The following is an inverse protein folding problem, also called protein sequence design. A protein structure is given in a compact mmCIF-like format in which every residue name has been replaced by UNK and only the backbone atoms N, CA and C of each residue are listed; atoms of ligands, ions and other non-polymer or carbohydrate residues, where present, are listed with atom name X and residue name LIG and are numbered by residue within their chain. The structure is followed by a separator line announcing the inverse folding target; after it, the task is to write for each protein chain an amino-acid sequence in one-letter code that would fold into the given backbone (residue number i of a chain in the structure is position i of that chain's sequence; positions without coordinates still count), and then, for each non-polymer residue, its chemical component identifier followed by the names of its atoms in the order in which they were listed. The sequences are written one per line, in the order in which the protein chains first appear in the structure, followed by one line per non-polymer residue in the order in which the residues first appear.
data_IF_532907066977
#
_entry.id   IF_532907066977
#
_cell.length_a   1.000
_cell.length_b   1.000
_cell.length_c   1.000
_cell.angle_alpha   90.00
_cell.angle_beta   90.00
_cell.angle_gamma   90.00
#
_symmetry.space_group_name_H-M   'P 1'
#
loop_
_entity.id
_entity.type
_entity.pdbx_description
1 polymer ?
#
# COMPACT_ATOMS: atom_id res chain seq x y z
N UNK A 1 -18.80 -47.90 -0.74
CA UNK A 1 -18.24 -49.17 -1.63
C UNK A 1 -16.55 -49.05 -1.24
N UNK A 2 -16.19 -50.20 -1.01
CA UNK A 2 -14.62 -49.86 -0.64
C UNK A 2 -14.01 -50.31 -2.17
N UNK A 3 -12.87 -49.62 -2.48
CA UNK A 3 -12.05 -49.60 -4.17
C UNK A 3 -11.42 -50.62 -3.69
N UNK A 4 -11.48 -51.88 -3.53
CA UNK A 4 -9.80 -52.72 -3.55
C UNK A 4 -9.29 -52.07 -4.33
N UNK A 5 -7.83 -51.41 -4.05
CA UNK A 5 -6.91 -51.51 -4.75
C UNK A 5 -6.18 -52.19 -4.80
N UNK A 6 -6.53 -52.92 -6.37
CA UNK A 6 -5.88 -54.35 -6.26
C UNK A 6 -4.28 -54.15 -6.46
N UNK A 7 -3.27 -54.82 -5.81
CA UNK A 7 -1.84 -55.07 -5.99
C UNK A 7 -1.99 -55.21 -7.36
N UNK A 8 -1.08 -54.10 -8.22
CA UNK A 8 -0.76 -54.22 -9.24
C UNK A 8 0.86 -54.38 -9.23
N UNK A 9 1.15 -55.95 -9.80
CA UNK A 9 2.49 -56.11 -9.29
C UNK A 9 2.92 -55.63 -11.15
N UNK A 10 3.71 -54.58 -10.68
CA UNK A 10 4.60 -54.17 -12.02
C UNK A 10 5.43 -54.69 -12.01
N UNK A 11 6.16 -55.47 -13.68
CA UNK A 11 6.82 -55.84 -14.34
C UNK A 11 7.76 -55.07 -14.35
N UNK A 12 9.08 -55.41 -13.53
CA UNK A 12 10.48 -55.15 -13.56
C UNK A 12 10.76 -54.25 -15.04
N UNK A 13 10.75 -54.76 -16.01
CA UNK A 13 11.06 -54.44 -17.57
C UNK A 13 10.30 -53.25 -17.74
N UNK A 14 9.23 -53.22 -17.55
CA UNK A 14 7.99 -52.31 -18.04
C UNK A 14 8.34 -50.81 -17.16
N UNK A 15 9.01 -50.58 -15.71
CA UNK A 15 8.86 -49.89 -15.23
C UNK A 15 10.64 -49.08 -15.62
N UNK A 16 11.60 -49.80 -15.66
CA UNK A 16 12.68 -49.44 -16.55
C UNK A 16 12.44 -49.33 -17.92
N UNK A 17 11.12 -49.70 -18.36
CA UNK A 17 11.84 -49.26 -20.14
C UNK A 17 10.75 -47.67 -20.10
N UNK A 18 10.12 -47.80 -19.39
CA UNK A 18 9.34 -46.17 -18.79
C UNK A 18 10.37 -45.15 -18.38
N UNK A 19 11.02 -45.90 -17.51
CA UNK A 19 11.93 -44.56 -17.13
C UNK A 19 13.05 -44.42 -18.01
N UNK A 20 13.58 -44.96 -18.73
CA UNK A 20 14.22 -45.03 -20.08
C UNK A 20 13.60 -44.09 -20.78
N UNK A 21 12.57 -44.45 -21.25
CA UNK A 21 12.03 -43.87 -22.25
C UNK A 21 11.57 -42.62 -21.96
N UNK A 22 11.29 -42.02 -20.58
CA UNK A 22 11.28 -41.07 -20.00
C UNK A 22 12.10 -39.79 -19.94
N UNK A 23 13.01 -40.36 -20.01
CA UNK A 23 14.94 -39.89 -19.98
C UNK A 23 15.25 -39.66 -21.04
N UNK A 24 14.91 -40.22 -22.11
CA UNK A 24 15.27 -40.36 -23.35
C UNK A 24 14.62 -39.52 -24.02
N UNK A 25 13.43 -39.29 -23.68
CA UNK A 25 12.36 -38.16 -24.79
C UNK A 25 12.85 -36.81 -23.96
N UNK A 26 13.23 -36.65 -22.53
CA UNK A 26 13.66 -34.96 -21.96
C UNK A 26 14.94 -34.80 -22.08
N UNK A 27 15.81 -35.54 -22.56
CA UNK A 27 17.07 -35.69 -23.49
C UNK A 27 17.16 -34.94 -24.81
N UNK A 28 16.26 -35.71 -25.74
CA UNK A 28 15.70 -35.09 -27.01
C UNK A 28 14.61 -34.25 -26.59
N UNK A 29 13.83 -33.54 -25.60
CA UNK A 29 13.43 -32.11 -25.44
C UNK A 29 11.73 -32.26 -25.82
N UNK A 30 11.44 -33.67 -26.20
CA UNK A 30 10.33 -34.56 -26.04
C UNK A 30 9.41 -34.48 -24.72
N UNK A 31 9.21 -32.60 -24.11
CA UNK A 31 9.10 -32.98 -22.92
C UNK A 31 7.31 -33.28 -22.29
N UNK A 32 6.56 -33.45 -23.80
CA UNK A 32 5.10 -33.95 -23.44
C UNK A 32 5.16 -35.58 -23.68
N UNK A 33 5.94 -36.22 -24.17
CA UNK A 33 6.03 -37.56 -24.07
C UNK A 33 6.93 -37.72 -23.09
N UNK A 34 8.06 -37.42 -22.33
CA UNK A 34 8.66 -37.78 -21.10
C UNK A 34 7.58 -37.45 -19.95
N UNK A 35 6.55 -36.57 -20.03
CA UNK A 35 6.06 -36.36 -18.99
C UNK A 35 4.54 -37.39 -19.13
N UNK A 36 4.24 -37.68 -20.08
CA UNK A 36 3.72 -39.21 -19.99
C UNK A 36 3.94 -40.08 -19.85
N UNK A 37 5.23 -40.23 -19.62
CA UNK A 37 6.42 -41.26 -19.48
C UNK A 37 6.08 -41.27 -17.71
N UNK A 38 6.78 -40.25 -17.67
CA UNK A 38 6.89 -40.08 -15.72
C UNK A 38 5.46 -40.25 -15.22
N UNK A 39 4.47 -39.33 -15.83
CA UNK A 39 2.93 -39.34 -15.00
C UNK A 39 2.11 -41.31 -15.02
N UNK A 40 2.55 -41.65 -16.05
CA UNK A 40 2.31 -43.59 -16.28
C UNK A 40 3.48 -43.75 -14.83
N UNK A 41 4.53 -43.70 -14.28
CA UNK A 41 5.49 -44.09 -13.61
C UNK A 41 4.83 -43.67 -11.99
N UNK A 42 4.46 -42.15 -12.29
CA UNK A 42 3.80 -41.51 -10.57
C UNK A 42 2.08 -42.85 -10.33
N UNK A 43 1.60 -42.60 -11.61
CA UNK A 43 0.39 -43.42 -11.22
C UNK A 43 0.31 -45.14 -10.41
N UNK A 44 1.61 -45.48 -11.05
CA UNK A 44 1.46 -46.71 -10.62
C UNK A 44 2.26 -46.80 -9.54
N UNK A 45 2.97 -45.44 -8.52
CA UNK A 45 3.69 -45.68 -7.68
C UNK A 45 4.87 -45.92 -7.69
N UNK A 46 5.61 -45.80 -8.94
CA UNK A 46 6.75 -46.54 -9.12
C UNK A 46 7.63 -45.26 -9.14
N UNK A 47 7.38 -43.90 -9.29
CA UNK A 47 8.48 -42.69 -9.38
C UNK A 47 9.27 -42.80 -8.05
N UNK A 48 10.40 -42.19 -8.36
CA UNK A 48 11.72 -41.96 -7.44
C UNK A 48 11.90 -40.35 -8.09
N UNK A 49 12.93 -39.29 -7.02
CA UNK A 49 13.00 -37.90 -7.14
C UNK A 49 13.56 -37.87 -8.32
N UNK A 50 14.32 -38.68 -8.96
CA UNK A 50 14.64 -38.37 -10.55
C UNK A 50 13.72 -37.86 -11.52
N UNK A 51 12.68 -39.16 -11.41
CA UNK A 51 11.31 -39.10 -12.33
C UNK A 51 10.34 -37.54 -11.58
N UNK A 52 10.41 -37.43 -10.42
CA UNK A 52 9.80 -36.22 -10.25
C UNK A 52 10.29 -35.22 -10.47
N UNK A 53 12.12 -34.94 -10.46
CA UNK A 53 12.57 -34.27 -11.26
C UNK A 53 12.21 -33.56 -12.82
N UNK A 54 12.36 -35.02 -13.25
CA UNK A 54 11.94 -35.09 -14.55
C UNK A 54 10.36 -33.94 -15.03
N UNK A 55 9.97 -34.58 -14.19
CA UNK A 55 8.30 -34.20 -14.11
C UNK A 55 8.32 -32.48 -13.83
N UNK A 56 8.90 -32.21 -12.85
CA UNK A 56 9.19 -30.53 -12.90
C UNK A 56 9.76 -29.60 -14.06
N UNK A 57 10.74 -30.33 -14.57
CA UNK A 57 11.77 -29.95 -15.79
C UNK A 57 10.66 -29.65 -16.95
N UNK A 58 9.85 -31.47 -17.09
CA UNK A 58 9.16 -30.79 -18.70
C UNK A 58 7.57 -29.93 -18.12
N UNK A 59 7.48 -30.03 -17.46
CA UNK A 59 6.41 -28.92 -16.62
C UNK A 59 6.38 -27.59 -16.78
N UNK A 60 7.82 -27.08 -16.41
CA UNK A 60 8.96 -26.15 -16.47
C UNK A 60 9.30 -25.31 -18.02
N UNK A 61 9.05 -26.49 -18.67
CA UNK A 61 9.48 -26.20 -20.28
C UNK A 61 8.28 -26.47 -21.10
N UNK A 62 7.31 -26.98 -20.60
CA UNK A 62 5.74 -26.54 -20.94
C UNK A 62 5.26 -25.21 -20.86
N UNK A 63 5.64 -24.67 -20.35
CA UNK A 63 4.77 -23.35 -19.22
C UNK A 63 3.88 -23.32 -18.09
N UNK A 64 3.94 -24.48 -17.52
CA UNK A 64 2.97 -25.03 -16.93
C UNK A 64 3.13 -24.47 -15.09
N UNK A 65 3.33 -23.45 -14.83
CA UNK A 65 3.84 -23.34 -13.85
C UNK A 65 3.38 -23.51 -12.32
N UNK A 66 2.26 -23.07 -12.54
CA UNK A 66 1.27 -23.19 -11.45
C UNK A 66 1.35 -24.63 -11.17
N UNK A 67 1.23 -25.40 -11.79
CA UNK A 67 1.07 -27.00 -11.68
C UNK A 67 2.79 -27.38 -10.99
N UNK A 68 4.27 -26.58 -11.54
CA UNK A 68 5.10 -26.75 -10.81
C UNK A 68 5.14 -26.32 -9.35
N UNK A 69 4.68 -25.20 -9.16
CA UNK A 69 4.26 -24.44 -7.71
C UNK A 69 4.03 -25.55 -6.77
N UNK A 70 2.66 -25.84 -7.21
CA UNK A 70 1.95 -26.71 -6.08
C UNK A 70 3.07 -27.95 -5.91
N UNK A 71 3.40 -28.82 -6.89
CA UNK A 71 4.48 -30.34 -7.14
C UNK A 71 5.50 -29.73 -6.13
N UNK A 72 6.39 -28.73 -6.05
CA UNK A 72 7.26 -28.19 -5.69
C UNK A 72 7.39 -27.83 -3.89
N UNK A 73 6.21 -27.36 -3.59
CA UNK A 73 5.56 -27.45 -2.08
C UNK A 73 5.09 -28.62 -1.51
N UNK A 74 4.79 -29.88 -1.88
CA UNK A 74 4.28 -31.17 -2.25
C UNK A 74 5.70 -31.96 -1.84
N UNK A 75 6.34 -31.63 -2.90
CA UNK A 75 7.61 -32.75 -2.98
C UNK A 75 8.51 -31.98 -1.39
N UNK A 76 8.74 -30.86 -1.49
CA UNK A 76 9.40 -30.18 -0.12
C UNK A 76 9.00 -30.80 1.04
N UNK A 77 7.45 -31.26 1.42
CA UNK A 77 7.43 -31.44 2.33
C UNK A 77 7.35 -32.94 2.66
N UNK A 78 7.39 -33.71 1.93
CA UNK A 78 6.81 -35.10 1.76
C UNK A 78 8.42 -35.95 1.55
N UNK A 79 9.13 -35.31 0.80
CA UNK A 79 10.80 -35.94 0.51
C UNK A 79 11.64 -34.97 0.91
N UNK A 80 12.54 -35.06 2.24
CA UNK A 80 13.31 -34.14 3.30
C UNK A 80 14.52 -34.55 2.43
N UNK A 81 14.76 -35.37 1.75
CA UNK A 81 16.56 -35.82 1.47
C UNK A 81 16.98 -35.00 0.27
N UNK A 82 15.45 -34.90 -1.06
CA UNK A 82 15.88 -33.81 -1.89
C UNK A 82 14.73 -32.44 -1.57
N UNK A 83 14.92 -31.85 -0.57
CA UNK A 83 14.09 -31.16 -0.26
C UNK A 83 14.55 -29.69 -0.80
N UNK A 84 15.81 -29.62 -0.97
CA UNK A 84 17.12 -28.13 -1.71
C UNK A 84 16.97 -28.40 -3.02
N UNK A 85 16.71 -29.27 -3.59
CA UNK A 85 16.54 -29.99 -5.10
C UNK A 85 15.44 -29.53 -5.31
N UNK A 86 14.08 -29.65 -4.73
CA UNK A 86 12.79 -29.22 -4.97
C UNK A 86 12.81 -27.77 -4.88
N UNK A 87 13.48 -27.71 -3.49
CA UNK A 87 13.74 -26.15 -3.24
C UNK A 87 14.39 -24.76 -4.11
N UNK A 88 15.44 -25.35 -4.97
CA UNK A 88 16.22 -24.59 -5.79
C UNK A 88 15.15 -24.76 -7.07
N UNK A 89 14.23 -25.89 -7.48
CA UNK A 89 13.24 -25.49 -8.73
C UNK A 89 12.74 -24.54 -8.54
N UNK A 90 11.92 -24.62 -7.31
CA UNK A 90 10.56 -23.47 -6.97
C UNK A 90 11.11 -22.33 -7.06
N UNK A 91 12.19 -21.88 -6.24
CA UNK A 91 12.77 -20.34 -6.34
C UNK A 91 13.15 -19.98 -7.82
N UNK A 92 13.66 -21.08 -8.83
CA UNK A 92 13.70 -20.96 -10.24
C UNK A 92 12.56 -20.27 -10.61
N UNK A 93 11.43 -21.10 -10.46
CA UNK A 93 9.82 -20.67 -11.00
C UNK A 93 9.24 -19.42 -10.19
N UNK A 94 9.77 -19.27 -9.08
CA UNK A 94 9.45 -17.56 -8.69
C UNK A 94 9.68 -16.68 -9.36
N UNK A 95 11.32 -16.71 -9.46
CA UNK A 95 11.98 -16.17 -10.33
C UNK A 95 11.80 -15.80 -11.19
N UNK A 96 11.40 -16.47 -12.45
CA UNK A 96 11.07 -17.02 -13.77
C UNK A 96 9.43 -15.94 -14.11
N UNK A 97 8.13 -16.18 -13.20
CA UNK A 97 7.12 -15.95 -12.81
C UNK A 97 7.28 -14.17 -12.28
N UNK A 98 8.30 -13.59 -12.21
CA UNK A 98 8.25 -12.25 -11.61
C UNK A 98 8.25 -12.32 -10.10
N UNK A 99 7.64 -13.12 -9.40
CA UNK A 99 7.17 -13.54 -7.76
C UNK A 99 7.77 -13.23 -6.70
N UNK A 100 8.94 -12.15 -7.19
CA UNK A 100 9.95 -11.72 -6.45
C UNK A 100 9.94 -11.41 -4.80
N UNK A 101 8.73 -10.74 -4.70
CA UNK A 101 7.96 -10.96 -2.74
C UNK A 101 8.25 -12.70 -2.01
N UNK A 102 7.24 -13.32 -2.72
CA UNK A 102 7.12 -14.68 -2.10
C UNK A 102 8.94 -15.13 -2.42
N UNK A 103 9.10 -15.27 -3.20
CA UNK A 103 11.25 -15.42 -3.55
C UNK A 103 12.25 -15.19 -2.26
N UNK A 104 11.66 -13.62 -2.32
CA UNK A 104 12.80 -13.10 -0.71
C UNK A 104 12.42 -13.74 0.40
N UNK A 105 10.96 -13.96 0.58
CA UNK A 105 10.29 -14.20 1.78
C UNK A 105 10.30 -16.01 2.04
N UNK A 106 10.35 -16.62 1.10
CA UNK A 106 11.21 -17.90 1.50
C UNK A 106 12.37 -18.17 1.43
N UNK A 107 13.72 -17.46 0.53
CA UNK A 107 14.69 -17.51 1.51
C UNK A 107 15.29 -16.92 2.72
N UNK A 108 14.18 -16.37 3.59
CA UNK A 108 14.39 -15.09 4.58
C UNK A 108 14.06 -16.55 5.48
N UNK A 109 13.14 -17.26 4.96
CA UNK A 109 12.99 -18.07 5.89
C UNK A 109 13.36 -19.33 5.92
N UNK A 110 14.16 -19.65 4.51
CA UNK A 110 15.07 -20.49 4.56
C UNK A 110 16.16 -20.66 5.47
N UNK A 111 17.12 -19.38 4.98
CA UNK A 111 18.29 -18.84 6.31
C UNK A 111 17.94 -19.05 8.07
N UNK A 112 16.79 -18.93 8.16
CA UNK A 112 16.25 -18.73 9.32
C UNK A 112 16.16 -20.14 9.88
N UNK A 113 15.70 -20.89 9.47
CA UNK A 113 15.04 -22.32 9.94
C UNK A 113 15.93 -23.15 9.28
N UNK A 114 16.64 -23.27 7.88
CA UNK A 114 17.21 -24.90 7.66
C UNK A 114 18.77 -24.68 7.94
N UNK A 115 19.35 -26.13 7.62
CA UNK A 115 20.58 -25.99 7.70
C UNK A 115 21.35 -26.35 6.24
N UNK A 116 21.62 -24.61 5.53
CA UNK A 116 21.78 -25.11 4.04
C UNK A 116 23.43 -25.44 3.89
N UNK A 117 23.39 -26.52 2.91
CA UNK A 117 24.55 -27.07 2.48
C UNK A 117 25.31 -25.63 1.74
N UNK A 118 26.68 -26.09 2.49
CA UNK A 118 27.80 -24.70 1.70
C UNK A 118 27.61 -24.08 0.68
N UNK A 119 27.78 -25.47 0.00
CA UNK A 119 27.80 -24.92 -1.65
C UNK A 119 26.70 -24.39 -1.85
N UNK A 120 25.55 -24.47 -1.94
CA UNK A 120 23.87 -24.34 -1.97
C UNK A 120 24.08 -22.41 -1.28
N UNK A 121 24.42 -22.24 0.19
CA UNK A 121 24.10 -21.10 0.60
C UNK A 121 24.93 -19.60 -0.34
N UNK A 122 25.73 -19.66 -0.83
CA UNK A 122 26.25 -18.74 -1.95
C UNK A 122 25.33 -18.45 -3.15
N UNK A 123 25.00 -19.52 -3.53
CA UNK A 123 23.79 -19.23 -4.75
C UNK A 123 22.56 -19.03 -3.82
N UNK A 124 22.11 -18.96 -3.33
CA UNK A 124 20.82 -18.76 -2.83
C UNK A 124 21.02 -16.79 -2.03
N UNK A 125 22.15 -16.56 -1.84
CA UNK A 125 22.67 -15.25 -1.57
C UNK A 125 22.69 -14.31 -2.63
N UNK A 126 23.36 -14.56 -4.04
CA UNK A 126 23.31 -14.38 -5.28
C UNK A 126 21.74 -13.97 -5.57
N UNK A 127 21.19 -15.30 -5.31
CA UNK A 127 19.82 -14.85 -6.22
C UNK A 127 19.28 -14.35 -5.18
N UNK A 128 19.04 -13.44 -4.01
CA UNK A 128 18.42 -12.82 -3.11
C UNK A 128 18.97 -11.20 -3.55
N UNK A 129 20.24 -11.12 -3.89
CA UNK A 129 20.56 -10.18 -3.88
C UNK A 129 20.37 -9.61 -5.41
N UNK A 130 19.86 -10.18 -5.92
CA UNK A 130 19.41 -10.01 -7.78
C UNK A 130 18.11 -9.78 -7.41
N UNK A 131 17.16 -10.62 -6.88
CA UNK A 131 15.80 -10.41 -6.92
C UNK A 131 15.67 -8.94 -5.92
N UNK A 132 16.45 -8.80 -4.87
CA UNK A 132 15.95 -7.79 -4.18
C UNK A 132 16.45 -6.21 -4.90
N UNK A 133 17.63 -6.33 -5.91
CA UNK A 133 17.72 -5.30 -6.78
C UNK A 133 16.87 -5.44 -7.77
N UNK A 134 16.12 -6.03 -8.43
CA UNK A 134 14.63 -6.13 -9.51
C UNK A 134 13.22 -5.90 -8.96
N UNK A 135 13.11 -5.96 -7.93
CA UNK A 135 11.90 -5.92 -6.75
C UNK A 135 12.26 -4.58 -6.82
N UNK A 136 13.42 -3.76 -6.38
CA UNK A 136 13.69 -2.12 -5.78
C UNK A 136 13.34 -1.42 -7.16
N UNK A 137 13.44 -2.04 -8.79
CA UNK A 137 13.44 -1.62 -9.69
C UNK A 137 12.00 -1.30 -10.15
N UNK A 138 11.17 -2.29 -10.09
CA UNK A 138 10.52 -2.74 -10.45
C UNK A 138 9.04 -2.17 -9.90
N UNK A 139 9.42 -2.07 -8.26
CA UNK A 139 8.76 -1.01 -7.17
C UNK A 139 8.72 0.42 -7.99
N UNK A 140 10.24 0.85 -8.03
CA UNK A 140 10.54 2.23 -8.54
C UNK A 140 9.90 2.70 -9.81
N UNK A 141 9.79 1.63 -10.92
CA UNK A 141 9.14 2.14 -12.21
C UNK A 141 7.69 2.19 -11.84
N UNK A 142 7.15 1.37 -10.72
CA UNK A 142 5.50 1.56 -10.54
C UNK A 142 5.77 2.63 -9.86
N UNK A 143 6.66 3.26 -8.83
CA UNK A 143 6.13 4.37 -8.11
C UNK A 143 6.16 5.95 -9.64
N UNK A 144 7.20 5.68 -9.74
CA UNK A 144 7.10 6.70 -11.69
C UNK A 144 6.06 6.69 -12.19
N UNK A 145 5.66 5.65 -13.29
CA UNK A 145 3.84 6.08 -13.21
C UNK A 145 2.87 5.98 -12.44
N UNK A 146 2.55 5.80 -11.32
CA UNK A 146 1.70 6.76 -10.36
C UNK A 146 1.93 7.47 -9.75
N UNK A 147 2.70 8.53 -10.37
CA UNK A 147 3.46 9.64 -10.06
C UNK A 147 2.89 10.64 -11.47
N UNK A 148 3.20 10.02 -12.31
CA UNK A 148 3.06 10.52 -13.78
C UNK A 148 1.48 10.67 -13.92
N UNK A 149 1.13 9.75 -13.70
CA UNK A 149 -0.56 9.60 -13.65
C UNK A 149 -0.94 10.44 -12.37
N UNK A 150 -0.66 11.31 -11.38
CA UNK A 150 -0.97 12.24 -10.39
C UNK A 150 -0.93 13.93 -10.92
N UNK A 151 0.53 13.53 -11.53
CA UNK A 151 0.67 14.88 -12.56
C UNK A 151 -0.35 15.42 -13.60
N UNK A 152 -1.10 14.19 -14.61
CA UNK A 152 -1.42 14.56 -15.25
C UNK A 152 -3.04 14.37 -14.60
N UNK A 153 -3.27 14.24 -13.23
CA UNK A 153 -5.06 14.53 -12.58
C UNK A 153 -4.57 15.49 -12.44
N UNK A 154 -3.62 16.30 -11.52
CA UNK A 154 -3.36 17.75 -11.31
C UNK A 154 -3.71 18.56 -11.97
N UNK A 155 -3.54 18.18 -13.77
CA UNK A 155 -3.49 19.28 -14.64
C UNK A 155 -4.94 19.30 -15.24
N UNK A 156 -5.58 18.20 -14.83
CA UNK A 156 -7.20 18.23 -15.62
C UNK A 156 -8.58 18.49 -14.34
N UNK A 157 -7.93 18.87 -13.57
CA UNK A 157 -8.87 19.42 -12.27
C UNK A 157 -9.93 17.98 -12.09
N UNK A 158 -9.76 16.69 -11.68
CA UNK A 158 -10.28 15.64 -11.57
C UNK A 158 -9.74 15.75 -10.13
N UNK A 159 -10.41 16.58 -9.08
CA UNK A 159 -10.00 16.23 -7.79
C UNK A 159 -10.43 14.83 -7.42
N UNK A 160 -11.48 14.11 -7.24
CA UNK A 160 -11.40 12.85 -6.77
C UNK A 160 -10.39 12.07 -7.16
N UNK A 161 -10.17 11.80 -8.36
CA UNK A 161 -8.89 11.43 -9.17
C UNK A 161 -7.02 11.58 -8.19
N UNK A 162 -7.57 13.04 -7.94
CA UNK A 162 -6.36 13.54 -7.49
C UNK A 162 -6.14 13.06 -5.97
N UNK A 163 -7.57 13.06 -5.65
CA UNK A 163 -7.43 12.41 -3.72
C UNK A 163 -7.12 10.96 -3.51
N UNK A 164 -7.45 10.49 -5.22
CA UNK A 164 -7.20 8.67 -4.51
C UNK A 164 -6.01 8.45 -4.98
N UNK A 165 -5.03 9.14 -5.81
CA UNK A 165 -4.32 8.76 -6.05
C UNK A 165 -2.79 9.02 -5.39
N UNK A 166 -3.31 10.38 -4.67
CA UNK A 166 -2.96 10.75 -3.75
C UNK A 166 -2.71 10.41 -2.10
N UNK A 167 -3.62 9.81 -1.86
CA UNK A 167 -3.92 8.70 -0.77
C UNK A 167 -2.97 7.12 -0.95
N UNK A 168 -2.88 6.67 -2.52
CA UNK A 168 -1.97 5.88 -2.78
C UNK A 168 -0.88 5.88 -2.69
N UNK A 169 -0.38 7.12 -3.07
CA UNK A 169 1.08 7.37 -2.90
C UNK A 169 1.95 8.33 -1.16
N UNK A 170 1.02 8.16 -0.76
CA UNK A 170 1.53 8.58 0.97
C UNK A 170 2.66 7.73 0.93
N UNK A 171 3.07 6.93 0.61
CA UNK A 171 4.08 6.22 1.39
C UNK A 171 5.40 5.88 0.81
N UNK A 172 5.09 6.12 -0.79
CA UNK A 172 5.98 6.06 -1.72
C UNK A 172 6.97 7.45 -1.67
N UNK A 173 8.43 7.53 -2.01
CA UNK A 173 9.23 8.52 -2.02
C UNK A 173 9.17 9.46 -2.97
N UNK A 174 9.03 10.98 -2.21
CA UNK A 174 8.00 11.46 -3.45
C UNK A 174 9.74 12.61 -3.51
N UNK A 175 10.18 12.40 -2.96
CA UNK A 175 12.04 13.65 -3.18
C UNK A 175 12.62 13.57 -4.71
N UNK A 176 12.46 12.29 -5.45
CA UNK A 176 12.85 12.36 -6.66
C UNK A 176 11.79 13.41 -7.83
N UNK A 177 10.43 13.45 -6.91
CA UNK A 177 9.35 14.00 -8.05
C UNK A 177 9.17 15.54 -7.33
N UNK A 178 10.14 16.14 -6.52
CA UNK A 178 9.63 17.34 -5.61
C UNK A 178 10.06 18.47 -6.44
N UNK A 179 10.99 18.77 -8.17
CA UNK A 179 10.80 19.43 -9.21
C UNK A 179 9.42 19.73 -9.93
N UNK A 180 8.59 18.55 -10.04
CA UNK A 180 7.54 18.41 -11.08
C UNK A 180 6.21 19.35 -9.87
N UNK A 181 6.26 17.81 -8.47
CA UNK A 181 5.39 18.46 -7.64
C UNK A 181 5.05 20.33 -7.01
N UNK A 182 6.23 20.48 -6.48
CA UNK A 182 6.21 21.84 -5.78
C UNK A 182 5.53 22.74 -6.35
N UNK A 183 5.59 23.05 -7.90
CA UNK A 183 4.54 24.08 -8.70
C UNK A 183 3.54 23.86 -8.47
N UNK A 184 2.92 23.07 -7.87
CA UNK A 184 1.38 22.31 -7.83
C UNK A 184 0.57 23.03 -6.51
N UNK A 185 1.45 23.52 -5.75
CA UNK A 185 1.42 24.01 -4.17
C UNK A 185 1.08 25.64 -4.40
N UNK A 186 1.31 26.18 -5.76
CA UNK A 186 0.97 27.54 -6.09
C UNK A 186 0.27 28.01 -7.25
N UNK A 187 -0.33 26.74 -7.67
CA UNK A 187 -1.22 26.66 -9.06
C UNK A 187 -2.55 27.44 -8.40
N UNK A 188 -3.38 28.38 -8.87
CA UNK A 188 -4.65 28.69 -8.39
C UNK A 188 -5.25 28.46 -8.66
N UNK A 189 -5.43 27.52 -9.51
CA UNK A 189 -6.34 26.38 -9.77
C UNK A 189 -6.46 24.71 -9.72
N UNK A 190 -5.60 24.59 -8.63
CA UNK A 190 -5.52 23.55 -7.67
C UNK A 190 -6.39 23.91 -5.96
N UNK A 191 -6.95 22.59 -5.96
CA UNK A 191 -7.91 22.60 -4.69
C UNK A 191 -7.49 22.79 -3.77
N UNK A 192 -7.32 23.65 -2.48
CA UNK A 192 -7.21 24.13 -1.37
C UNK A 192 -6.54 22.14 -0.50
N UNK A 193 -7.53 21.33 -0.63
CA UNK A 193 -7.96 20.24 -0.09
C UNK A 193 -6.59 19.17 -0.74
N UNK A 194 -6.50 19.50 -1.88
CA UNK A 194 -5.43 18.71 -2.65
C UNK A 194 -4.00 19.42 -2.11
N UNK A 195 -3.87 20.48 -1.75
CA UNK A 195 -2.55 21.15 -1.63
C UNK A 195 -2.31 20.65 -0.15
N UNK A 196 -2.85 20.24 0.68
CA UNK A 196 -2.80 20.03 2.09
C UNK A 196 -2.20 18.60 1.87
N UNK A 197 -3.12 17.78 1.00
CA UNK A 197 -2.54 16.38 0.40
C UNK A 197 -1.29 16.31 0.03
N UNK A 198 -0.95 17.42 -0.93
CA UNK A 198 0.70 16.84 -0.99
C UNK A 198 1.51 17.56 -0.26
N UNK A 199 1.23 18.71 1.03
CA UNK A 199 2.13 18.82 1.97
C UNK A 199 2.24 17.64 2.70
N UNK A 200 0.78 17.14 3.04
CA UNK A 200 0.98 15.87 3.92
C UNK A 200 2.56 14.87 3.20
N UNK A 201 1.92 14.44 2.38
CA UNK A 201 2.68 13.55 1.20
C UNK A 201 3.59 13.73 1.68
N UNK A 202 4.43 14.97 1.20
CA UNK A 202 5.86 15.69 1.79
C UNK A 202 6.35 15.41 3.21
N UNK A 203 5.33 15.63 4.29
CA UNK A 203 5.56 15.70 5.66
C UNK A 203 6.00 14.40 6.21
N UNK A 204 5.10 13.09 5.57
CA UNK A 204 5.30 11.95 5.78
C UNK A 204 6.25 10.93 5.41
N UNK A 205 7.13 11.65 4.02
CA UNK A 205 8.44 11.40 3.67
C UNK A 205 9.45 12.09 3.64
N UNK A 206 9.29 13.47 4.93
CA UNK A 206 9.86 13.76 6.02
C UNK A 206 11.06 14.87 5.20
N UNK A 207 10.16 15.50 3.78
CA UNK A 207 10.87 16.31 2.85
C UNK A 207 11.33 17.36 3.49
N UNK A 208 12.53 17.80 3.96
CA UNK A 208 13.39 18.66 4.59
C UNK A 208 14.20 19.77 3.52
N UNK A 209 13.23 20.51 2.71
CA UNK A 209 13.29 21.37 1.94
C UNK A 209 12.05 22.61 1.72
N UNK A 210 12.56 23.77 1.93
CA UNK A 210 11.24 24.67 1.87
C UNK A 210 10.27 24.93 0.37
N UNK A 211 9.35 24.74 0.90
CA UNK A 211 8.42 25.00 -0.38
C UNK A 211 7.49 26.21 -0.01
N UNK A 212 6.73 26.42 -1.18
CA UNK A 212 5.56 27.54 -1.61
C UNK A 212 4.66 26.95 -1.38
N UNK A 213 3.73 27.43 -0.80
CA UNK A 213 2.25 27.36 -0.33
C UNK A 213 1.10 28.63 -0.61
N UNK A 214 0.50 28.84 -1.99
CA UNK A 214 -0.58 29.21 -2.49
C UNK A 214 -1.92 28.70 -1.56
N UNK A 215 -2.64 29.70 -0.96
CA UNK A 215 -3.94 29.21 -0.36
C UNK A 215 -4.89 30.26 -0.29
N UNK A 216 -6.30 30.68 -0.40
CA UNK A 216 -7.06 31.20 -0.48
C UNK A 216 -6.91 32.52 -0.48
N UNK A 217 -5.86 32.89 -1.48
CA UNK A 217 -5.07 34.22 -1.92
C UNK A 217 -4.35 34.64 -0.44
N UNK A 218 -2.81 33.74 -0.05
CA UNK A 218 -2.11 33.59 0.88
C UNK A 218 -1.34 33.02 0.58
N UNK A 219 -0.28 33.30 0.74
CA UNK A 219 1.00 32.81 0.12
C UNK A 219 2.19 32.53 1.45
N UNK A 220 2.24 31.22 1.56
CA UNK A 220 3.39 31.11 2.63
C UNK A 220 4.42 29.98 2.74
N UNK A 221 5.90 30.29 3.22
CA UNK A 221 6.91 29.57 2.96
C UNK A 221 7.28 28.44 4.05
N UNK A 222 7.04 26.99 3.84
CA UNK A 222 7.16 26.36 5.16
C UNK A 222 7.87 25.06 4.35
N UNK A 223 8.97 24.51 5.71
CA UNK A 223 9.81 23.26 5.71
C UNK A 223 8.48 22.09 6.05
N UNK A 224 8.34 20.96 5.09
CA UNK A 224 7.37 20.11 5.60
C UNK A 224 7.83 19.36 6.86
N UNK A 225 8.89 19.44 6.99
CA UNK A 225 9.53 18.30 7.85
C UNK A 225 9.53 18.75 9.65
N UNK A 226 9.40 20.28 9.19
CA UNK A 226 8.75 21.06 11.07
C UNK A 226 7.88 21.41 10.83
N UNK A 227 6.82 20.68 9.98
CA UNK A 227 5.46 21.14 10.59
C UNK A 227 5.08 20.38 11.32
N UNK A 228 3.56 20.50 11.98
CA UNK A 228 3.04 19.73 13.16
C UNK A 228 2.16 19.22 12.65
N UNK A 229 1.66 18.02 12.95
CA UNK A 229 0.03 17.40 12.63
C UNK A 229 -0.97 18.68 13.21
N UNK A 230 -2.07 18.48 12.18
CA UNK A 230 -3.22 19.88 11.82
C UNK A 230 -4.03 20.10 13.59
N UNK A 231 -3.92 19.26 13.91
CA UNK A 231 -4.62 19.61 15.71
C UNK A 231 -3.33 19.55 16.60
N UNK A 232 -2.49 19.06 16.07
CA UNK A 232 -1.54 19.36 17.49
C UNK A 232 -0.68 20.58 16.94
N UNK A 233 -0.94 21.17 15.85
CA UNK A 233 -0.68 22.76 15.66
C UNK A 233 -1.03 23.66 16.80
N UNK A 234 -0.72 24.79 17.28
CA UNK A 234 -0.93 25.52 18.10
C UNK A 234 -2.19 26.45 18.52
N UNK A 235 -2.86 26.89 17.11
CA UNK A 235 -3.70 27.26 16.92
C UNK A 235 -5.48 26.12 16.87
N UNK A 236 -4.88 25.13 16.57
CA UNK A 236 -6.18 24.07 16.77
C UNK A 236 -6.39 23.82 18.17
N UNK A 237 -5.25 23.71 19.00
CA UNK A 237 -5.39 23.18 20.68
C UNK A 237 -5.71 24.41 21.27
N UNK A 238 -5.23 25.35 20.79
CA UNK A 238 -5.52 26.59 21.82
C UNK A 238 -7.33 26.91 21.24
N UNK A 239 -8.10 26.41 20.00
CA UNK A 239 -9.24 26.57 19.67
C UNK A 239 -9.80 25.57 20.04
N UNK A 240 -9.37 24.03 20.24
CA UNK A 240 -10.11 23.08 21.26
C UNK A 240 -10.15 23.51 23.02
N UNK A 241 -9.51 24.21 23.20
CA UNK A 241 -9.24 24.67 24.89
C UNK A 241 -10.01 25.77 24.73
N UNK A 242 -10.50 26.67 24.03
CA UNK A 242 -11.01 27.33 24.06
C UNK A 242 -12.91 26.93 23.68
N UNK A 243 -12.58 25.12 23.73
CA UNK A 243 -14.59 24.78 23.61
C UNK A 243 -14.12 23.28 24.71
N UNK A 244 -13.29 23.37 25.53
CA UNK A 244 -13.11 22.33 26.40
C UNK A 244 -14.04 22.40 27.72
N UNK A 245 -14.93 23.36 28.11
CA UNK A 245 -16.10 23.38 28.93
C UNK A 245 -17.27 22.92 27.87
N UNK A 246 -17.55 22.77 26.50
CA UNK A 246 -18.25 22.01 25.75
C UNK A 246 -17.81 20.45 26.24
N UNK A 247 -16.50 20.09 26.13
CA UNK A 247 -16.44 18.51 26.20
C UNK A 247 -16.82 17.92 28.01
N UNK A 248 -16.74 18.93 29.11
CA UNK A 248 -17.45 18.47 29.48
C UNK A 248 -18.82 18.52 30.00
N UNK A 249 -19.44 19.82 29.65
CA UNK A 249 -20.89 19.50 29.53
C UNK A 249 -21.72 18.49 28.13
N UNK A 250 -20.86 18.14 27.39
CA UNK A 250 -21.37 17.46 26.32
C UNK A 250 -20.44 16.92 25.30
N UNK A 251 -19.88 15.88 25.54
CA UNK A 251 -18.77 15.35 24.79
C UNK A 251 -19.23 15.09 23.02
N UNK A 252 -20.11 14.63 23.34
CA UNK A 252 -20.65 14.18 21.96
C UNK A 252 -21.15 15.58 20.89
N UNK A 253 -21.45 16.56 21.28
CA UNK A 253 -20.79 17.96 20.73
C UNK A 253 -19.84 18.37 20.27
N UNK A 254 -18.79 17.73 21.65
CA UNK A 254 -17.46 18.47 21.87
C UNK A 254 -16.66 17.30 20.29
N UNK A 255 -16.93 16.21 20.23
CA UNK A 255 -16.58 15.24 19.66
C UNK A 255 -16.96 15.96 17.88
N UNK A 256 -18.35 16.05 17.95
CA UNK A 256 -18.50 16.74 16.71
C UNK A 256 -17.98 18.11 15.94
N UNK A 257 -17.93 18.96 17.12
CA UNK A 257 -17.11 19.85 16.52
C UNK A 257 -15.52 19.79 16.62
N UNK A 258 -14.89 18.70 16.76
CA UNK A 258 -13.53 18.26 16.81
C UNK A 258 -13.36 18.07 15.51
N UNK A 259 -14.12 17.18 14.96
CA UNK A 259 -14.61 16.89 13.29
C UNK A 259 -14.24 18.70 12.42
N UNK A 260 -15.22 19.24 12.97
CA UNK A 260 -15.25 20.49 12.10
C UNK A 260 -13.98 20.78 12.05
N UNK A 261 -13.68 21.20 12.88
CA UNK A 261 -12.24 22.14 13.46
C UNK A 261 -11.53 21.28 12.31
N UNK A 262 -11.33 20.30 12.78
CA UNK A 262 -10.24 19.04 11.65
C UNK A 262 -9.97 19.57 10.24
N UNK A 263 -11.63 19.48 9.77
CA UNK A 263 -11.71 19.62 8.31
C UNK A 263 -11.70 21.32 7.39
N UNK A 264 -12.16 21.98 8.81
CA UNK A 264 -11.71 23.55 8.54
C UNK A 264 -10.00 23.82 8.29
N UNK A 265 -9.57 23.13 9.41
CA UNK A 265 -8.15 23.71 9.44
C UNK A 265 -7.43 22.43 8.24
N UNK A 266 -7.87 21.09 7.93
CA UNK A 266 -7.16 20.76 6.91
C UNK A 266 -7.33 21.70 5.79
N UNK A 267 -8.63 22.15 5.20
CA UNK A 267 -8.20 23.27 3.94
C UNK A 267 -7.50 24.47 3.62
N UNK A 268 -7.26 24.60 5.12
CA UNK A 268 -6.63 26.13 5.37
C UNK A 268 -4.94 25.52 5.27
N UNK A 269 -4.54 24.23 5.87
CA UNK A 269 -3.13 24.33 6.14
C UNK A 269 -2.51 24.18 5.16
N UNK A 270 -0.96 24.90 5.22
CA UNK A 270 -0.46 25.50 6.66
C UNK A 270 -0.54 26.52 6.73
N UNK A 271 -1.43 27.16 6.61
CA UNK A 271 -2.04 29.22 6.76
C UNK A 271 -2.84 28.54 7.86
N UNK A 272 -2.58 28.77 9.17
CA UNK A 272 -3.32 28.57 10.26
C UNK A 272 -3.86 29.83 10.72
N UNK A 273 -5.07 29.61 10.99
CA UNK A 273 -5.88 31.29 12.30
C UNK A 273 -5.00 31.69 13.01
N UNK A 274 -4.85 32.96 12.94
CA UNK A 274 -4.48 33.44 14.31
C UNK A 274 -4.79 33.59 15.68
N UNK A 275 -4.27 34.06 16.50
CA UNK A 275 -4.81 33.98 17.82
C UNK A 275 -5.59 34.67 17.98
N UNK A 276 -5.82 35.99 17.11
CA UNK A 276 -7.04 36.97 17.29
C UNK A 276 -8.34 36.58 16.73
N UNK A 277 -8.37 35.56 15.81
CA UNK A 277 -9.26 34.92 15.12
C UNK A 277 -9.81 33.50 15.83
N UNK A 278 -9.12 33.01 16.56
CA UNK A 278 -9.92 31.51 17.31
C UNK A 278 -11.31 32.17 18.56
N UNK A 279 -11.11 33.24 19.14
CA UNK A 279 -12.22 33.10 19.98
C UNK A 279 -13.80 33.61 18.74
N UNK A 280 -14.08 33.99 17.83
CA UNK A 280 -14.31 34.16 16.87
C UNK A 280 -15.37 32.91 16.44
N UNK A 281 -13.90 32.29 15.90
CA UNK A 281 -14.31 30.45 15.36
C UNK A 281 -14.85 29.77 16.39
N UNK A 282 -14.19 29.74 17.56
CA UNK A 282 -14.77 28.63 18.68
C UNK A 282 -16.46 29.25 18.79
N UNK A 283 -16.52 30.21 18.89
CA UNK A 283 -18.32 30.73 18.95
C UNK A 283 -18.98 29.98 17.69
N UNK A 284 -18.44 30.54 16.53
CA UNK A 284 -18.87 29.89 15.37
C UNK A 284 -19.27 28.20 15.09
N UNK A 285 -17.89 27.95 15.39
CA UNK A 285 -18.16 26.38 16.00
C UNK A 285 -19.05 25.85 16.72
N UNK A 286 -19.08 26.38 17.96
CA UNK A 286 -20.11 25.55 18.89
C UNK A 286 -21.49 26.33 18.48
N UNK A 287 -21.79 27.44 17.67
CA UNK A 287 -23.30 27.35 17.52
C UNK A 287 -23.49 26.03 15.80
N UNK A 288 -23.06 26.31 15.07
CA UNK A 288 -22.83 24.98 14.29
C UNK A 288 -23.07 23.51 14.79
N UNK A 289 -22.08 23.33 15.54
CA UNK A 289 -22.21 22.07 15.99
C UNK A 289 -23.61 22.41 16.79
N UNK A 290 -24.80 23.14 17.61
CA UNK A 290 -25.38 22.67 18.56
C UNK A 290 -26.47 23.07 17.22
N UNK A 291 -26.51 23.81 16.25
CA UNK A 291 -27.62 23.93 15.19
C UNK A 291 -27.54 22.10 14.67
N UNK A 292 -26.56 21.88 14.24
CA UNK A 292 -26.39 20.42 13.76
C UNK A 292 -27.23 18.91 14.23
N UNK A 293 -27.09 19.08 15.81
CA UNK A 293 -27.30 18.35 16.87
C UNK A 293 -28.87 18.52 17.24
N UNK A 294 -29.44 19.66 16.93
CA UNK A 294 -30.78 20.34 17.35
C UNK A 294 -31.04 20.84 18.70
N UNK A 295 -29.69 21.58 19.25
CA UNK A 295 -29.20 21.89 20.75
C UNK A 295 -29.51 23.01 20.84
N UNK A 296 -30.95 23.75 20.39
CA UNK A 296 -30.88 24.94 20.23
C UNK A 296 -30.84 26.13 21.40
N UNK A 297 -31.34 25.36 22.55
CA UNK A 297 -31.12 25.95 23.49
C UNK A 297 -30.41 26.50 24.76
N UNK A 298 -29.09 26.01 24.41
CA UNK A 298 -27.93 26.01 24.76
C UNK A 298 -27.22 26.97 24.56
N UNK A 299 -27.23 28.39 25.41
CA UNK A 299 -25.99 29.08 25.87
C UNK A 299 -24.51 28.90 25.09
N UNK A 300 -23.77 29.67 24.43
CA UNK A 300 -22.66 29.28 24.18
C UNK A 300 -22.02 29.92 25.80
N UNK A 301 -20.93 28.56 26.44
CA UNK A 301 -20.46 29.04 27.89
C UNK A 301 -19.90 29.47 27.97
N UNK A 302 -19.00 30.87 27.20
CA UNK A 302 -18.23 32.47 27.32
C UNK A 302 -18.94 33.20 27.57
N UNK A 303 -18.30 33.81 28.38
CA UNK A 303 -18.85 34.93 28.60
C UNK A 303 -18.04 36.51 27.37
N UNK A 304 -17.48 36.21 26.51
CA UNK A 304 -16.51 36.81 26.26
C UNK A 304 -17.36 37.74 25.46
N UNK A 305 -17.40 39.07 24.55
CA UNK A 305 -18.47 39.56 23.95
C UNK A 305 -17.86 39.47 22.43
N UNK A 306 -18.52 38.89 21.67
CA UNK A 306 -18.20 38.93 20.07
C UNK A 306 -19.33 39.49 19.48
N UNK A 307 -18.99 40.14 17.94
CA UNK A 307 -20.15 40.33 17.77
C UNK A 307 -20.62 39.67 17.15
N UNK A 308 -21.94 39.41 16.61
CA UNK A 308 -22.65 38.70 15.90
C UNK A 308 -22.32 38.32 14.49
N UNK A 309 -22.25 39.68 13.83
CA UNK A 309 -22.04 40.23 12.20
C UNK A 309 -20.45 38.88 12.49
N UNK A 310 -19.17 38.93 12.81
CA UNK A 310 -18.44 38.09 13.15
C UNK A 310 -18.42 36.99 13.25
N UNK A 311 -19.65 36.33 14.02
CA UNK A 311 -19.48 34.82 14.06
C UNK A 311 -20.25 34.48 13.16
N UNK A 312 -21.35 35.09 12.76
CA UNK A 312 -22.24 34.53 11.07
C UNK A 312 -20.88 34.63 9.99
N UNK A 313 -20.03 35.53 9.79
CA UNK A 313 -19.04 35.69 9.16
C UNK A 313 -18.27 34.18 8.30
N UNK A 314 -17.90 34.08 10.09
CA UNK A 314 -17.07 32.61 10.62
C UNK A 314 -17.87 31.40 10.25
N UNK A 315 -19.33 31.50 10.09
CA UNK A 315 -19.79 30.51 10.16
C UNK A 315 -19.82 29.79 8.64
N UNK A 316 -20.28 31.23 7.69
CA UNK A 316 -20.42 31.00 6.20
C UNK A 316 -19.08 30.62 5.61
N UNK A 317 -17.69 30.62 6.52
CA UNK A 317 -16.70 30.52 5.60
C UNK A 317 -16.12 28.65 5.97
N UNK A 318 -16.68 28.73 7.51
CA UNK A 318 -16.63 27.35 7.90
C UNK A 318 -17.59 25.95 7.19
N UNK A 319 -18.73 26.54 6.75
CA UNK A 319 -19.55 25.90 5.65
C UNK A 319 -19.11 25.48 4.47
N UNK A 320 -18.37 26.61 3.72
CA UNK A 320 -17.78 26.93 2.52
C UNK A 320 -17.01 25.80 2.34
N UNK A 321 -15.86 26.19 3.23
CA UNK A 321 -14.37 24.98 3.39
C UNK A 321 -15.18 23.15 3.76
N UNK A 322 -16.34 23.16 4.51
CA UNK A 322 -16.45 22.01 5.01
C UNK A 322 -17.13 21.17 3.22
N UNK A 323 -17.41 22.02 2.77
CA UNK A 323 -18.13 22.04 1.01
C UNK A 323 -16.84 21.59 0.21
N UNK A 324 -15.84 21.92 0.26
CA UNK A 324 -14.74 21.95 -0.28
C UNK A 324 -13.79 21.03 0.15
N UNK A 325 -13.76 20.48 1.65
CA UNK A 325 -13.78 19.13 2.28
C UNK A 325 -14.14 17.69 1.78
N UNK A 326 -15.37 18.01 1.32
CA UNK A 326 -16.24 16.63 1.22
C UNK A 326 -16.52 17.02 -0.38
N UNK A 327 -15.96 18.05 -1.69
CA UNK A 327 -16.05 17.96 -2.65
C UNK A 327 -14.70 16.41 -2.82
N UNK A 328 -14.04 15.81 -2.70
CA UNK A 328 -12.90 14.83 -2.80
C UNK A 328 -13.05 13.85 -2.07
N UNK A 329 -14.40 13.68 -1.01
CA UNK A 329 -14.57 12.50 -0.62
C UNK A 329 -16.15 11.68 -1.06
N UNK A 330 -16.93 12.65 -1.53
CA UNK A 330 -17.98 12.21 -1.92
C UNK A 330 -18.32 11.11 -3.03
N UNK A 331 -18.68 9.69 -2.57
CA UNK A 331 -19.43 8.48 -3.33
C UNK A 331 -20.88 9.30 -3.60
N UNK A 332 -20.84 8.68 -4.92
CA UNK A 332 -22.20 8.94 -5.73
C UNK A 332 -22.79 7.79 -5.79
#
# INVERSE_FOLDING_TARGET
MTHEKADVVIFPKWKSSLEQDGLAALKEKNYKEALQSFNKLIDFEAANSEIMTGKLICLMELGQYEEVEELCQKLMRDDEEHYFQYLHIYLTVLFQTGKYEELLDLLDEVFKSEDIPQDLRKQFWQLYDITENLRTDETRTENIEAVDELLIALDTHNVKKQWQLLSMLRKQDIQPFMTEIAPYLTKDDIEPVIKTALVQWMQEQRVDRKVSVKKLGEEIMVNPVELSDILSHTSARQLLYLLERVEQDNPTLFEFIQQLVFRYMYVRFPIMPEDHELPGLAKAFYELGSSSLQLEDHEYPFHQYIEQEEVEAWKEQIVYYESQYFAVLDEE
#
